data_IF_820876587180
#
_entry.id   IF_820876587180
#
_cell.length_a   1.000
_cell.length_b   1.000
_cell.length_c   1.000
_cell.angle_alpha   90.00
_cell.angle_beta   90.00
_cell.angle_gamma   90.00
#
_symmetry.space_group_name_H-M   'P 1'
#
loop_
_entity.id
_entity.type
_entity.pdbx_description
1 polymer ?
#
# COMPACT_ATOMS: atom_id res chain seq x y z
N UNK A 1 -30.96 4.48 -5.33
CA UNK A 1 -30.88 4.47 -3.84
C UNK A 1 -30.86 3.38 -3.02
N UNK A 2 -32.25 2.42 -3.51
CA UNK A 2 -32.19 0.96 -2.86
C UNK A 2 -31.18 0.16 -3.32
N UNK A 3 -30.55 0.26 -4.56
CA UNK A 3 -29.86 -0.67 -5.68
C UNK A 3 -28.10 -0.43 -4.64
N UNK A 4 -27.57 0.42 -4.59
CA UNK A 4 -26.45 0.92 -3.51
C UNK A 4 -26.30 0.29 -2.46
N UNK A 5 -27.44 0.14 -2.02
CA UNK A 5 -27.65 0.11 -0.13
C UNK A 5 -27.32 -1.77 -0.12
N UNK A 6 -27.99 -2.39 -1.54
CA UNK A 6 -28.44 -3.67 -1.21
C UNK A 6 -26.62 -4.60 -1.73
N UNK A 7 -25.98 -3.21 -2.59
CA UNK A 7 -24.99 -3.83 -2.94
C UNK A 7 -23.92 -3.53 -1.68
N UNK A 8 -24.16 -2.88 -0.41
CA UNK A 8 -23.35 -2.76 0.37
C UNK A 8 -23.42 -3.83 1.54
N UNK A 9 -24.76 -4.06 1.67
CA UNK A 9 -25.52 -4.90 2.36
C UNK A 9 -24.57 -6.84 2.25
N UNK A 10 -24.40 -6.59 0.55
CA UNK A 10 -24.01 -8.18 0.02
C UNK A 10 -22.04 -7.61 0.28
N UNK A 11 -21.77 -6.56 0.28
CA UNK A 11 -20.44 -6.62 0.26
C UNK A 11 -20.35 -6.84 2.36
N UNK A 12 -20.87 -6.15 3.08
CA UNK A 12 -21.00 -6.60 4.27
C UNK A 12 -20.89 -7.77 4.84
N UNK A 13 -22.18 -8.85 4.44
CA UNK A 13 -22.26 -9.95 4.61
C UNK A 13 -21.07 -11.25 4.59
N UNK A 14 -20.62 -10.73 2.95
CA UNK A 14 -19.29 -11.35 2.45
C UNK A 14 -17.76 -11.16 3.83
N UNK A 15 -18.04 -9.79 4.39
CA UNK A 15 -16.91 -9.44 5.17
C UNK A 15 -17.42 -9.94 6.54
N UNK A 16 -18.50 -10.03 6.74
CA UNK A 16 -19.60 -10.35 8.55
C UNK A 16 -18.43 -12.26 7.90
N UNK A 17 -18.66 -12.75 6.87
CA UNK A 17 -18.75 -14.23 6.47
C UNK A 17 -17.03 -14.72 7.43
N UNK A 18 -16.13 -13.71 6.69
CA UNK A 18 -14.98 -13.85 6.53
C UNK A 18 -14.17 -13.59 8.23
N UNK A 19 -14.48 -12.74 8.15
CA UNK A 19 -14.09 -11.89 9.77
C UNK A 19 -14.76 -13.52 11.36
N UNK A 20 -16.46 -13.26 10.90
CA UNK A 20 -17.02 -14.47 11.84
C UNK A 20 -16.27 -15.76 11.90
N UNK A 21 -15.47 -16.13 10.95
CA UNK A 21 -14.66 -17.31 10.81
C UNK A 21 -13.77 -17.56 11.60
N UNK A 22 -12.80 -16.49 11.20
CA UNK A 22 -11.42 -16.23 12.38
C UNK A 22 -11.60 -16.04 13.91
N UNK A 23 -12.89 -15.31 13.75
CA UNK A 23 -13.14 -14.99 15.24
C UNK A 23 -13.62 -16.10 15.98
N UNK A 24 -14.71 -16.96 15.59
CA UNK A 24 -15.05 -18.42 16.20
C UNK A 24 -13.59 -19.62 16.19
N UNK A 25 -13.09 -19.32 15.28
CA UNK A 25 -11.36 -20.12 15.65
C UNK A 25 -10.19 -19.84 16.21
N UNK A 26 -10.37 -18.17 16.74
CA UNK A 26 -9.87 -17.79 18.03
C UNK A 26 -10.28 -18.35 18.98
N UNK A 27 -11.94 -18.20 19.43
CA UNK A 27 -12.44 -18.59 20.38
C UNK A 27 -12.60 -20.13 20.40
N UNK A 28 -12.64 -21.50 19.99
CA UNK A 28 -12.57 -22.59 19.37
C UNK A 28 -11.02 -22.40 20.35
N UNK A 29 -10.00 -21.68 19.73
CA UNK A 29 -8.40 -22.16 20.14
C UNK A 29 -8.00 -21.90 21.55
N UNK A 30 -8.75 -20.77 22.01
CA UNK A 30 -8.82 -19.99 23.50
C UNK A 30 -9.41 -21.29 24.34
N UNK A 31 -10.83 -21.53 23.85
CA UNK A 31 -11.28 -22.48 24.43
C UNK A 31 -10.47 -24.24 25.00
N UNK A 32 -9.82 -24.34 24.22
CA UNK A 32 -9.05 -25.65 24.01
C UNK A 32 -7.39 -25.35 24.56
N UNK A 33 -7.54 -24.50 24.95
CA UNK A 33 -6.43 -23.82 25.65
C UNK A 33 -4.82 -24.25 24.78
N UNK A 34 -5.24 -23.43 23.40
CA UNK A 34 -3.88 -22.90 22.12
C UNK A 34 -4.00 -21.37 22.39
N UNK A 35 -2.45 -21.41 21.97
CA UNK A 35 -2.15 -20.23 21.59
C UNK A 35 -3.12 -19.05 21.04
N UNK A 36 -3.76 -18.07 21.22
CA UNK A 36 -4.51 -17.10 20.34
C UNK A 36 -3.57 -15.96 20.30
N UNK A 37 -3.66 -15.71 18.82
CA UNK A 37 -3.04 -14.44 18.29
C UNK A 37 -4.18 -13.32 18.67
N UNK A 38 -3.95 -12.40 19.78
CA UNK A 38 -5.19 -11.71 20.35
C UNK A 38 -5.26 -10.27 19.58
N UNK A 39 -4.14 -9.81 19.02
CA UNK A 39 -3.95 -8.75 17.72
C UNK A 39 -4.73 -8.75 16.63
N UNK A 40 -4.78 -10.00 16.24
CA UNK A 40 -5.44 -10.17 15.03
C UNK A 40 -6.79 -10.17 15.21
N UNK A 41 -7.17 -11.15 16.66
CA UNK A 41 -8.52 -11.31 17.07
C UNK A 41 -9.22 -9.77 17.62
N UNK A 42 -8.63 -8.92 17.97
CA UNK A 42 -9.06 -7.22 17.93
C UNK A 42 -8.77 -6.84 16.79
N UNK A 43 -8.25 -6.49 15.84
CA UNK A 43 -8.25 -6.34 14.27
C UNK A 43 -9.46 -6.97 13.38
N UNK A 44 -10.11 -8.22 14.06
CA UNK A 44 -11.21 -8.77 13.07
C UNK A 44 -12.68 -7.81 13.70
N UNK A 45 -12.64 -7.89 14.83
CA UNK A 45 -13.86 -7.51 15.90
C UNK A 45 -13.70 -6.17 15.77
N UNK A 46 -12.81 -4.78 15.54
CA UNK A 46 -12.25 -4.13 14.93
C UNK A 46 -13.40 -3.83 13.77
N UNK A 47 -12.34 -4.51 12.76
CA UNK A 47 -13.07 -4.32 11.31
C UNK A 47 -14.54 -4.52 11.01
N UNK A 48 -14.82 -5.52 11.71
CA UNK A 48 -16.45 -5.77 12.05
C UNK A 48 -17.45 -4.43 12.34
N UNK A 49 -16.83 -4.02 13.32
CA UNK A 49 -17.30 -2.84 14.12
C UNK A 49 -17.44 -1.39 12.99
N UNK A 50 -16.25 -1.33 11.87
CA UNK A 50 -16.26 -0.37 11.39
C UNK A 50 -17.63 -0.67 9.72
N UNK A 51 -17.42 -2.05 9.53
CA UNK A 51 -18.15 -2.76 8.62
C UNK A 51 -19.85 -2.53 9.09
N UNK A 52 -20.15 -3.00 10.07
CA UNK A 52 -21.75 -2.81 10.57
C UNK A 52 -22.12 -0.98 10.61
N UNK A 53 -21.74 -0.13 11.16
CA UNK A 53 -21.45 1.44 11.22
C UNK A 53 -21.64 2.07 9.78
N UNK A 54 -20.93 1.00 8.69
CA UNK A 54 -21.04 1.29 7.17
C UNK A 54 -22.34 1.08 6.59
N UNK A 55 -22.80 0.18 7.33
CA UNK A 55 -24.45 -0.43 6.79
C UNK A 55 -25.57 0.22 7.42
N UNK A 56 -25.22 0.77 8.89
CA UNK A 56 -25.94 1.08 9.14
C UNK A 56 -26.82 -0.18 10.37
N UNK A 57 -26.17 -0.72 11.07
CA UNK A 57 -27.01 -1.81 11.53
C UNK A 57 -26.40 -1.89 13.06
N UNK A 58 -26.78 -1.32 13.96
CA UNK A 58 -26.42 -0.24 15.51
C UNK A 58 -26.34 -1.74 16.10
N UNK A 59 -27.10 -2.53 16.37
CA UNK A 59 -27.15 -3.85 17.10
C UNK A 59 -25.45 -4.50 17.32
N UNK A 60 -25.37 -4.64 15.65
CA UNK A 60 -23.75 -5.49 15.10
C UNK A 60 -22.83 -4.59 15.21
N UNK A 61 -23.30 -2.98 15.71
CA UNK A 61 -21.91 -2.51 16.17
C UNK A 61 -21.64 -2.32 17.40
N UNK A 62 -22.41 -2.15 18.48
CA UNK A 62 -22.56 -2.68 19.73
C UNK A 62 -22.32 -3.64 20.12
N UNK A 63 -22.39 -4.96 19.44
CA UNK A 63 -22.15 -6.03 20.13
C UNK A 63 -20.33 -6.24 19.66
N UNK A 64 -19.84 -5.46 18.56
CA UNK A 64 -18.30 -5.98 18.13
C UNK A 64 -17.42 -4.77 19.11
N UNK A 65 -18.36 -3.29 19.46
CA UNK A 65 -17.96 -2.71 20.24
C UNK A 65 -17.36 -3.09 21.74
N UNK A 66 -18.33 -3.75 21.83
CA UNK A 66 -18.16 -4.35 23.73
C UNK A 66 -16.68 -5.53 23.42
N UNK A 67 -17.36 -6.13 22.53
CA UNK A 67 -15.71 -7.17 21.84
C UNK A 67 -14.89 -6.67 22.08
N UNK A 68 -14.70 -5.56 21.20
CA UNK A 68 -13.19 -4.59 20.96
C UNK A 68 -12.86 -4.56 22.53
N UNK A 69 -13.63 -4.13 23.41
CA UNK A 69 -13.02 -3.26 25.01
C UNK A 69 -12.73 -4.51 25.23
N UNK A 70 -13.60 -5.81 25.83
CA UNK A 70 -12.84 -6.95 26.12
C UNK A 70 -11.40 -7.16 25.50
N UNK A 71 -11.52 -7.12 24.59
CA UNK A 71 -10.03 -8.05 24.05
C UNK A 71 -9.22 -7.10 24.21
N UNK A 72 -9.19 -5.91 23.97
CA UNK A 72 -8.19 -4.71 24.60
C UNK A 72 -7.86 -4.98 25.96
N UNK A 73 -8.88 -5.07 27.45
CA UNK A 73 -8.38 -5.39 28.59
C UNK A 73 -7.77 -6.76 28.86
N UNK A 74 -8.02 -7.39 27.68
CA UNK A 74 -6.90 -8.72 27.89
C UNK A 74 -5.71 -8.64 27.09
N UNK A 75 -5.51 -7.92 26.23
CA UNK A 75 -3.88 -7.52 25.75
C UNK A 75 -3.49 -6.58 26.86
N UNK A 76 -4.01 -5.72 27.72
CA UNK A 76 -3.30 -4.58 28.83
C UNK A 76 -2.63 -5.40 29.76
N UNK A 77 -3.29 -6.80 30.28
CA UNK A 77 -3.58 -7.72 31.44
C UNK A 77 -4.88 -7.09 32.66
N UNK A 78 -5.43 -6.40 32.03
CA UNK A 78 -6.36 -5.94 33.13
C UNK A 78 -7.80 -7.13 33.23
N UNK A 79 -7.52 -8.04 32.00
CA UNK A 79 -8.42 -9.21 32.16
C UNK A 79 -8.00 -10.81 31.57
N UNK A 80 -8.31 -11.75 31.97
CA UNK A 80 -7.82 -13.43 31.49
C UNK A 80 -8.61 -13.18 31.03
N UNK A 81 -8.10 -14.84 29.90
CA UNK A 81 -9.52 -15.13 28.90
C UNK A 81 -9.60 -16.12 29.42
N UNK A 82 -10.52 -16.43 30.61
CA UNK A 82 -10.86 -16.99 31.33
C UNK A 82 -12.23 -17.85 30.56
N UNK A 83 -12.77 -18.83 31.41
CA UNK A 83 -14.03 -19.53 30.31
C UNK A 83 -14.99 -18.51 30.81
N UNK A 84 -15.28 -17.73 31.00
CA UNK A 84 -16.48 -16.99 31.58
C UNK A 84 -16.11 -15.77 30.60
N UNK A 85 -15.26 -14.60 30.32
CA UNK A 85 -14.74 -14.08 29.62
C UNK A 85 -15.02 -14.73 28.39
N UNK A 86 -14.45 -16.12 28.02
CA UNK A 86 -15.05 -16.59 26.77
C UNK A 86 -16.19 -16.73 25.91
N UNK A 87 -16.94 -17.28 26.70
CA UNK A 87 -18.25 -16.94 27.37
C UNK A 87 -19.38 -15.78 26.69
N UNK A 88 -18.34 -14.76 27.45
CA UNK A 88 -19.29 -13.53 26.64
C UNK A 88 -18.93 -12.99 25.61
N UNK A 89 -17.88 -13.42 24.84
CA UNK A 89 -17.25 -13.09 23.91
C UNK A 89 -18.01 -13.84 22.53
N UNK A 90 -18.48 -14.77 23.33
CA UNK A 90 -19.05 -15.85 22.34
C UNK A 90 -20.50 -15.28 21.91
N UNK A 91 -21.01 -15.38 23.01
CA UNK A 91 -22.66 -13.93 23.11
C UNK A 91 -22.60 -13.03 22.15
N UNK A 92 -21.55 -12.18 22.16
CA UNK A 92 -21.60 -10.93 21.41
C UNK A 92 -21.04 -11.27 19.94
N UNK A 93 -20.48 -12.67 19.36
CA UNK A 93 -19.98 -13.02 18.48
C UNK A 93 -21.45 -13.10 17.69
N UNK A 94 -21.94 -14.20 18.31
CA UNK A 94 -23.12 -14.50 18.16
C UNK A 94 -24.63 -13.12 18.11
N UNK A 95 -24.31 -12.19 18.87
CA UNK A 95 -25.44 -10.68 18.87
C UNK A 95 -24.47 -10.37 17.44
N UNK A 96 -23.69 -10.40 16.95
CA UNK A 96 -23.11 -9.76 15.79
C UNK A 96 -23.75 -10.18 14.68
N UNK A 97 -23.79 -11.52 14.28
CA UNK A 97 -24.26 -12.39 13.19
C UNK A 97 -25.81 -12.06 13.62
N UNK A 98 -26.76 -12.10 14.29
CA UNK A 98 -27.99 -11.95 14.54
C UNK A 98 -28.58 -10.50 14.25
N UNK A 99 -27.78 -9.31 14.40
CA UNK A 99 -27.92 -8.06 14.68
C UNK A 99 -27.80 -8.26 12.32
N UNK A 100 -26.99 -8.64 12.36
CA UNK A 100 -26.67 -8.43 10.90
C UNK A 100 -27.94 -8.80 10.02
N UNK A 101 -28.76 -10.66 10.77
CA UNK A 101 -29.82 -11.35 10.55
C UNK A 101 -31.11 -10.83 10.42
N UNK A 102 -30.99 -9.75 11.27
CA UNK A 102 -32.32 -8.83 12.11
C UNK A 102 -32.77 -7.39 11.50
N UNK A 103 -32.18 -7.90 9.89
CA UNK A 103 -32.48 -6.22 9.35
C UNK A 103 -33.49 -6.58 8.34
N UNK A 104 -34.46 -6.05 8.31
CA UNK A 104 -36.10 -6.44 7.35
C UNK A 104 -35.68 -6.24 6.15
N UNK A 105 -34.74 -5.39 6.11
CA UNK A 105 -34.57 -5.24 4.22
C UNK A 105 -33.75 -5.86 3.80
N UNK A 106 -33.23 -7.32 4.21
CA UNK A 106 -32.18 -7.65 3.61
C UNK A 106 -33.18 -8.57 2.77
N UNK A 107 -33.10 -8.80 1.19
CA UNK A 107 -33.34 -9.36 0.09
C UNK A 107 -33.47 -11.56 0.84
N UNK A 108 -33.83 -11.73 1.41
CA UNK A 108 -34.25 -13.17 1.34
C UNK A 108 -33.55 -14.26 -0.02
N UNK A 109 -32.44 -14.72 0.77
CA UNK A 109 -31.73 -15.74 0.09
C UNK A 109 -32.29 -16.47 -0.88
N UNK A 110 -33.16 -16.30 -1.96
CA UNK A 110 -33.88 -17.38 -2.64
C UNK A 110 -33.00 -18.48 -2.57
N UNK A 111 -33.24 -19.52 -2.37
CA UNK A 111 -32.94 -21.23 -2.37
C UNK A 111 -32.69 -21.17 -3.76
N UNK A 112 -31.40 -21.14 -4.56
CA UNK A 112 -31.30 -21.09 -5.83
C UNK A 112 -31.24 -23.12 -5.80
N UNK A 113 -32.37 -22.53 -6.79
CA UNK A 113 -32.68 -24.21 -7.42
C UNK A 113 -31.60 -24.35 -9.13
N UNK A 114 -30.94 -25.51 -9.10
CA UNK A 114 -29.68 -25.73 -9.31
C UNK A 114 -30.21 -25.50 -11.07
N UNK A 115 -29.69 -24.34 -11.63
CA UNK A 115 -30.09 -24.45 -12.57
C UNK A 115 -28.75 -24.83 -13.50
N UNK A 116 -28.94 -25.40 -14.83
CA UNK A 116 -27.17 -26.02 -15.49
C UNK A 116 -26.59 -24.86 -15.80
N UNK A 117 -25.08 -25.39 -15.60
CA UNK A 117 -24.06 -24.43 -16.11
C UNK A 117 -24.24 -23.85 -17.44
N UNK A 118 -24.28 -22.83 -18.47
CA UNK A 118 -23.94 -22.31 -19.61
C UNK A 118 -22.37 -21.99 -19.03
N UNK A 119 -22.02 -21.87 -20.07
CA UNK A 119 -20.31 -21.97 -20.09
C UNK A 119 -19.84 -20.60 -19.62
N UNK A 120 -18.56 -20.35 -18.66
CA UNK A 120 -18.14 -19.45 -18.23
C UNK A 120 -17.53 -18.79 -19.24
N UNK A 121 -17.72 -17.17 -19.28
CA UNK A 121 -17.32 -16.26 -20.04
C UNK A 121 -16.63 -15.74 -18.42
N UNK A 122 -15.53 -15.50 -18.41
CA UNK A 122 -14.64 -14.60 -17.38
C UNK A 122 -15.04 -13.72 -15.89
N UNK A 123 -15.53 -15.10 -15.48
CA UNK A 123 -16.06 -14.63 -13.64
C UNK A 123 -14.54 -14.03 -13.08
N UNK A 124 -14.48 -12.84 -12.64
CA UNK A 124 -13.89 -12.03 -11.70
C UNK A 124 -13.94 -12.64 -10.49
N UNK A 125 -12.88 -13.38 -10.27
CA UNK A 125 -12.70 -13.88 -8.67
C UNK A 125 -12.00 -13.09 -7.69
N UNK A 126 -12.79 -12.45 -6.90
CA UNK A 126 -12.36 -11.65 -5.96
C UNK A 126 -11.15 -12.39 -5.33
N UNK A 127 -9.84 -12.32 -5.00
CA UNK A 127 -8.90 -12.60 -4.31
C UNK A 127 -8.68 -11.51 -3.36
N UNK A 128 -9.19 -11.98 -1.75
CA UNK A 128 -8.34 -11.30 -0.87
C UNK A 128 -6.98 -10.76 -0.77
N UNK A 129 -6.93 -9.16 -0.83
CA UNK A 129 -5.48 -8.90 -1.59
C UNK A 129 -4.11 -9.81 -0.36
N UNK A 130 -4.36 -10.30 0.51
CA UNK A 130 -3.64 -10.73 1.76
C UNK A 130 -3.21 -12.26 0.95
N UNK A 131 -3.91 -12.94 0.30
CA UNK A 131 -3.44 -14.14 0.00
C UNK A 131 -2.53 -13.74 -1.10
N UNK A 132 -3.00 -12.46 -2.19
CA UNK A 132 -1.65 -11.95 -3.24
C UNK A 132 -0.72 -11.77 -2.69
N UNK A 133 -0.29 -11.15 -1.67
CA UNK A 133 0.98 -10.98 -1.07
C UNK A 133 1.54 -11.73 -0.53
N UNK A 134 0.81 -13.29 0.09
CA UNK A 134 1.40 -14.63 0.76
C UNK A 134 1.90 -15.48 -0.50
N UNK A 135 1.66 -15.39 -1.77
CA UNK A 135 1.62 -15.87 -2.88
C UNK A 135 2.80 -15.09 -3.74
N UNK A 136 3.15 -13.80 -3.48
CA UNK A 136 4.20 -12.92 -3.92
C UNK A 136 5.24 -13.39 -2.69
N UNK A 137 4.89 -13.61 -1.23
CA UNK A 137 5.72 -14.01 -0.61
C UNK A 137 6.62 -15.19 -1.03
N UNK A 138 5.53 -16.26 -0.80
CA UNK A 138 5.84 -17.41 -1.20
C UNK A 138 6.70 -17.87 -2.30
N UNK A 139 6.74 -17.22 -3.52
CA UNK A 139 7.77 -17.15 -4.44
C UNK A 139 8.70 -16.72 -4.35
N UNK A 140 9.28 -15.54 -3.70
CA UNK A 140 10.24 -14.61 -3.39
C UNK A 140 10.73 -16.36 -2.71
N UNK A 141 9.96 -16.52 -1.27
CA UNK A 141 10.85 -17.55 -0.75
C UNK A 141 11.24 -18.70 -1.35
N UNK A 142 10.52 -19.31 -2.65
CA UNK A 142 10.80 -19.85 -3.60
C UNK A 142 12.13 -19.76 -4.28
N UNK A 143 12.20 -18.22 -4.98
CA UNK A 143 13.23 -18.26 -5.60
C UNK A 143 14.43 -18.29 -4.88
N UNK A 144 14.51 -17.44 -3.52
CA UNK A 144 15.74 -17.72 -2.87
C UNK A 144 16.17 -18.56 -2.52
N UNK A 145 15.53 -19.88 -2.41
CA UNK A 145 15.85 -21.65 -2.13
C UNK A 145 16.30 -22.19 -3.44
N UNK A 146 15.57 -21.69 -4.80
CA UNK A 146 16.26 -21.72 -5.80
C UNK A 146 18.04 -20.87 -5.81
N UNK A 147 18.51 -19.94 -5.34
CA UNK A 147 19.35 -19.42 -5.51
C UNK A 147 20.89 -20.13 -4.51
N UNK A 148 19.76 -20.88 -3.37
CA UNK A 148 20.79 -21.31 -2.95
C UNK A 148 21.24 -22.75 -3.03
N UNK A 149 20.40 -23.36 -4.20
CA UNK A 149 20.96 -24.57 -5.14
C UNK A 149 22.17 -24.39 -6.43
N UNK A 150 22.49 -22.92 -6.11
CA UNK A 150 23.36 -22.56 -6.77
C UNK A 150 25.22 -23.27 -6.32
N UNK A 151 24.73 -22.87 -5.04
CA UNK A 151 25.90 -23.86 -3.83
C UNK A 151 26.02 -25.41 -4.37
N UNK A 152 24.90 -26.09 -4.62
CA UNK A 152 24.68 -27.32 -5.40
C UNK A 152 25.35 -27.53 -6.68
N UNK A 153 25.56 -26.60 -7.53
CA UNK A 153 25.75 -27.14 -9.02
C UNK A 153 26.97 -26.57 -8.84
N UNK A 154 27.62 -25.44 -7.69
CA UNK A 154 28.92 -24.82 -8.01
C UNK A 154 29.93 -26.53 -7.54
N UNK A 155 29.11 -27.10 -5.94
CA UNK A 155 29.87 -28.23 -5.75
C UNK A 155 30.06 -29.25 -6.99
N UNK A 156 29.01 -29.89 -7.57
CA UNK A 156 29.17 -30.42 -8.46
C UNK A 156 30.07 -29.74 -9.63
N UNK A 157 30.46 -29.00 -10.35
CA UNK A 157 31.00 -27.87 -11.23
C UNK A 157 32.27 -28.48 -10.73
N UNK A 158 32.72 -28.46 -9.65
CA UNK A 158 34.02 -28.47 -8.65
C UNK A 158 34.02 -29.98 -8.78
N UNK A 159 33.75 -30.56 -8.15
CA UNK A 159 33.80 -32.23 -8.22
C UNK A 159 34.30 -32.87 -9.84
N UNK A 160 33.32 -32.33 -10.52
CA UNK A 160 33.36 -32.60 -12.36
C UNK A 160 34.69 -32.06 -13.06
N UNK A 161 35.04 -30.87 -12.47
CA UNK A 161 36.68 -30.20 -12.75
C UNK A 161 37.80 -31.40 -12.43
N UNK A 162 37.71 -31.46 -10.71
CA UNK A 162 38.31 -32.34 -10.22
C UNK A 162 38.52 -33.78 -10.68
N UNK A 163 37.49 -34.72 -11.00
CA UNK A 163 37.25 -35.93 -11.96
C UNK A 163 38.53 -35.79 -12.88
N UNK A 164 37.95 -34.46 -13.67
CA UNK A 164 38.64 -34.44 -15.37
C UNK A 164 40.39 -34.24 -15.38
N UNK A 165 40.44 -33.58 -13.82
CA UNK A 165 42.37 -33.17 -14.07
C UNK A 165 42.72 -34.47 -13.29
N UNK A 166 42.36 -35.43 -13.33
CA UNK A 166 42.88 -36.61 -12.28
C UNK A 166 43.68 -37.34 -14.14
N UNK A 167 44.74 -37.74 -13.88
CA UNK A 167 46.04 -37.93 -14.81
C UNK A 167 45.28 -39.50 -15.33
N UNK A 168 45.62 -39.24 -17.33
CA UNK A 168 45.55 -40.48 -17.65
C UNK A 168 46.36 -41.28 -17.57
N UNK A 169 47.64 -41.72 -16.09
CA UNK A 169 47.94 -43.13 -16.40
C UNK A 169 47.30 -44.19 -15.13
N UNK A 170 46.43 -44.23 -15.83
CA UNK A 170 45.54 -45.12 -14.64
C UNK A 170 45.60 -46.36 -15.31
N UNK A 171 45.51 -47.72 -15.74
CA UNK A 171 45.46 -48.58 -16.41
C UNK A 171 44.29 -49.50 -16.66
N UNK A 172 43.54 -49.65 -17.56
CA UNK A 172 43.17 -50.83 -17.92
C UNK A 172 41.50 -50.38 -17.17
N UNK A 173 40.77 -51.32 -16.40
CA UNK A 173 39.45 -51.06 -15.46
C UNK A 173 39.60 -49.71 -14.86
N UNK A 174 40.41 -49.20 -13.96
CA UNK A 174 40.11 -48.06 -12.93
C UNK A 174 39.70 -46.62 -14.31
N UNK A 175 40.48 -46.81 -15.18
CA UNK A 175 40.84 -45.46 -16.18
C UNK A 175 39.29 -45.52 -16.82
N UNK A 176 38.73 -46.81 -17.28
CA UNK A 176 37.34 -47.00 -17.61
C UNK A 176 35.93 -46.64 -16.53
N UNK A 177 36.34 -47.06 -15.19
CA UNK A 177 35.49 -46.83 -14.39
C UNK A 177 35.56 -45.21 -13.74
N UNK A 178 36.62 -44.41 -14.15
CA UNK A 178 36.81 -42.71 -13.67
C UNK A 178 35.86 -42.16 -15.15
N UNK A 179 36.41 -42.92 -16.43
CA UNK A 179 35.72 -42.11 -17.47
C UNK A 179 33.72 -42.10 -17.22
N UNK A 180 33.67 -43.12 -16.90
CA UNK A 180 31.89 -43.54 -16.66
C UNK A 180 31.81 -42.34 -15.68
N UNK A 181 32.57 -42.12 -14.55
CA UNK A 181 31.95 -41.26 -13.13
C UNK A 181 31.97 -39.68 -13.90
N UNK A 182 33.39 -39.45 -14.73
CA UNK A 182 33.09 -38.03 -15.10
C UNK A 182 31.73 -37.76 -16.26
N UNK A 183 31.88 -38.95 -16.87
CA UNK A 183 30.43 -39.02 -18.20
C UNK A 183 28.89 -38.71 -17.42
N UNK A 184 29.19 -39.37 -15.90
CA UNK A 184 27.54 -39.64 -15.37
C UNK A 184 27.49 -38.11 -14.75
N UNK A 185 29.00 -37.66 -13.81
CA UNK A 185 28.86 -36.04 -13.48
C UNK A 185 28.16 -34.75 -14.32
N UNK A 186 29.11 -35.31 -15.54
CA UNK A 186 28.61 -33.95 -16.84
C UNK A 186 26.88 -34.23 -17.11
N UNK A 187 26.60 -35.25 -17.31
CA UNK A 187 25.16 -35.89 -17.53
C UNK A 187 24.62 -35.09 -16.05
N UNK A 188 25.07 -35.18 -15.13
CA UNK A 188 24.03 -34.21 -13.73
C UNK A 188 24.27 -33.24 -13.63
N UNK A 189 25.43 -32.84 -13.72
CA UNK A 189 25.08 -30.85 -13.91
C UNK A 189 24.49 -30.61 -15.15
N UNK A 190 24.01 -30.82 -16.27
CA UNK A 190 23.42 -31.05 -17.37
C UNK A 190 22.27 -30.77 -16.55
N UNK A 191 21.60 -31.74 -16.35
CA UNK A 191 20.38 -32.13 -15.79
C UNK A 191 20.07 -31.26 -14.63
N UNK A 192 20.75 -31.11 -13.64
CA UNK A 192 20.22 -29.73 -12.69
C UNK A 192 20.27 -28.22 -13.19
N UNK A 193 21.28 -28.08 -14.26
CA UNK A 193 21.24 -26.94 -14.72
C UNK A 193 19.47 -26.65 -15.93
N UNK A 194 19.31 -27.86 -16.55
CA UNK A 194 18.05 -27.47 -17.20
C UNK A 194 16.79 -27.42 -16.17
N UNK A 195 16.79 -28.17 -15.21
CA UNK A 195 15.83 -28.13 -13.54
C UNK A 195 15.93 -26.97 -13.04
N UNK A 196 16.82 -26.38 -12.80
CA UNK A 196 16.82 -24.81 -12.22
C UNK A 196 16.48 -23.29 -13.04
N UNK A 197 16.85 -23.89 -14.62
CA UNK A 197 16.18 -23.05 -15.57
C UNK A 197 15.13 -23.00 -15.23
N UNK A 198 14.41 -24.01 -15.72
CA UNK A 198 13.17 -24.42 -15.28
C UNK A 198 12.19 -23.62 -14.50
N UNK A 199 12.84 -24.17 -13.15
CA UNK A 199 11.90 -23.56 -11.76
C UNK A 199 12.30 -21.86 -11.73
N UNK A 200 13.31 -21.30 -12.26
CA UNK A 200 13.86 -19.62 -12.25
C UNK A 200 12.51 -19.13 -13.29
N UNK A 201 12.16 -19.52 -14.21
CA UNK A 201 11.20 -19.27 -15.21
C UNK A 201 10.55 -19.13 -14.61
N UNK A 202 9.69 -20.43 -13.97
CA UNK A 202 8.18 -20.40 -13.00
C UNK A 202 7.82 -19.90 -12.35
N UNK A 203 9.07 -19.44 -11.37
CA UNK A 203 9.24 -18.38 -10.24
C UNK A 203 8.87 -16.68 -11.28
N UNK A 204 9.69 -16.75 -11.83
CA UNK A 204 9.38 -15.34 -12.47
C UNK A 204 8.23 -15.37 -13.18
N UNK A 205 7.97 -16.28 -13.85
CA UNK A 205 6.41 -16.16 -14.13
C UNK A 205 5.27 -15.97 -13.12
N UNK A 206 5.57 -16.74 -12.12
CA UNK A 206 4.25 -16.39 -10.74
C UNK A 206 4.50 -14.89 -10.20
N UNK A 207 5.70 -14.71 -10.40
CA UNK A 207 6.16 -13.26 -9.79
C UNK A 207 5.50 -12.56 -10.74
N UNK A 208 5.54 -12.75 -11.53
CA UNK A 208 4.81 -11.75 -12.91
C UNK A 208 3.36 -11.17 -12.84
N UNK A 209 2.66 -12.57 -13.03
CA UNK A 209 1.30 -12.76 -12.59
C UNK A 209 0.31 -12.48 -11.04
N UNK A 210 1.65 -12.39 -10.46
CA UNK A 210 0.73 -11.63 -8.87
C UNK A 210 1.17 -10.51 -8.80
N UNK A 211 2.22 -10.29 -9.41
CA UNK A 211 2.34 -8.66 -9.86
C UNK A 211 0.95 -7.73 -10.19
N UNK A 212 0.80 -8.30 -11.19
CA UNK A 212 -0.31 -7.61 -12.29
C UNK A 212 -1.75 -7.99 -11.57
N UNK A 213 -1.83 -8.77 -10.03
CA UNK A 213 -3.43 -9.07 -9.61
C UNK A 213 -3.13 -7.82 -8.96
N UNK A 214 -2.03 -7.46 -8.03
CA UNK A 214 -1.82 -6.11 -7.33
C UNK A 214 -2.20 -4.80 -7.65
N UNK A 215 -2.17 -4.65 -9.22
CA UNK A 215 -2.45 -3.75 -9.93
C UNK A 215 -3.99 -3.08 -9.63
N UNK A 216 -4.30 -2.02 -9.32
CA UNK A 216 -5.53 -1.21 -9.31
C UNK A 216 -5.37 0.08 -10.04
N UNK A 217 -6.66 0.37 -10.60
CA UNK A 217 -6.31 1.77 -11.26
C UNK A 217 -6.25 2.87 -10.58
N UNK A 218 -5.53 3.88 -11.31
CA UNK A 218 -4.88 4.96 -10.17
C UNK A 218 -6.02 5.84 -10.22
N UNK A 219 -6.99 5.80 -10.36
CA UNK A 219 -8.59 6.69 -10.51
C UNK A 219 -9.22 6.00 -9.37
N UNK A 220 -8.90 5.13 -8.65
CA UNK A 220 -9.43 4.52 -7.15
C UNK A 220 -8.80 5.65 -5.86
N UNK A 221 -7.74 5.58 -6.53
CA UNK A 221 -7.26 6.82 -5.78
C UNK A 221 -7.73 8.24 -4.83
N UNK A 222 -8.51 8.69 -5.85
CA UNK A 222 -9.59 9.83 -6.27
C UNK A 222 -10.67 9.78 -5.60
N UNK A 223 -11.54 8.74 -5.47
CA UNK A 223 -12.86 8.34 -5.06
C UNK A 223 -13.37 8.71 -4.06
N UNK A 224 -14.28 9.86 -4.15
CA UNK A 224 -14.95 10.49 -2.90
C UNK A 224 -14.26 11.89 -2.42
N UNK A 225 -13.06 12.41 -3.10
CA UNK A 225 -12.31 13.72 -3.04
C UNK A 225 -13.22 14.75 -3.46
N UNK A 226 -14.07 14.97 -4.61
CA UNK A 226 -14.71 15.72 -4.26
C UNK A 226 -15.74 16.32 -4.00
N UNK A 227 -16.48 15.56 -3.19
CA UNK A 227 -17.17 15.48 -2.20
C UNK A 227 -16.67 16.27 -0.66
N UNK A 228 -15.37 15.40 -0.83
CA UNK A 228 -14.58 15.69 0.85
C UNK A 228 -14.34 17.50 0.41
N UNK A 229 -13.87 17.66 -0.84
CA UNK A 229 -13.60 19.12 -0.99
C UNK A 229 -14.82 20.17 -0.76
N UNK A 230 -15.79 19.89 -1.62
CA UNK A 230 -16.96 20.67 -1.51
C UNK A 230 -17.44 20.57 0.37
N UNK A 231 -17.52 19.46 0.84
CA UNK A 231 -17.85 19.43 2.19
C UNK A 231 -17.01 20.31 3.04
N UNK A 232 -15.55 20.34 2.90
CA UNK A 232 -14.75 20.93 3.70
C UNK A 232 -15.03 23.16 3.27
N UNK A 233 -14.82 22.78 2.26
CA UNK A 233 -14.96 24.43 1.54
C UNK A 233 -16.13 25.00 2.53
N UNK A 234 -17.31 24.28 2.25
CA UNK A 234 -18.51 24.64 2.51
C UNK A 234 -18.97 24.60 4.57
N UNK A 235 -17.79 24.02 5.12
CA UNK A 235 -17.93 24.26 6.83
C UNK A 235 -16.83 25.38 6.96
N UNK A 236 -16.05 25.65 6.12
CA UNK A 236 -15.27 27.17 6.34
C UNK A 236 -15.66 28.16 5.80
N UNK A 237 -16.56 27.97 5.44
CA UNK A 237 -17.48 29.62 4.68
C UNK A 237 -16.74 29.33 3.27
N UNK A 238 -16.26 29.00 2.40
CA UNK A 238 -15.82 28.60 1.50
C UNK A 238 -16.52 28.37 0.29
N UNK A 239 -16.12 28.65 -0.87
CA UNK A 239 -16.97 27.42 -1.99
C UNK A 239 -15.42 27.19 -2.85
N UNK A 240 -15.66 25.88 -2.83
CA UNK A 240 -14.39 25.09 -3.61
C UNK A 240 -14.81 24.19 -4.37
N UNK A 241 -14.48 23.77 -5.82
CA UNK A 241 -14.51 22.12 -6.62
C UNK A 241 -13.62 21.70 -6.73
N UNK A 242 -13.91 20.69 -6.89
CA UNK A 242 -12.31 19.50 -7.23
C UNK A 242 -12.45 19.34 -8.40
N UNK A 243 -11.81 19.62 -9.84
CA UNK A 243 -11.92 19.05 -11.36
C UNK A 243 -10.52 18.14 -11.62
N UNK A 244 -10.47 16.82 -11.81
CA UNK A 244 -9.73 15.73 -12.36
C UNK A 244 -9.77 15.64 -13.43
N UNK A 245 -8.13 14.89 -14.04
CA UNK A 245 -8.83 15.31 -15.14
C UNK A 245 -8.54 13.41 -15.55
N UNK A 246 -9.02 12.92 -16.46
CA UNK A 246 -9.35 11.04 -16.33
C UNK A 246 -7.49 10.57 -16.30
N UNK A 247 -7.65 9.48 -16.08
CA UNK A 247 -6.26 8.49 -16.08
C UNK A 247 -6.41 7.06 -16.18
N UNK A 248 -6.38 6.45 -17.08
CA UNK A 248 -6.15 5.04 -17.76
C UNK A 248 -4.99 4.77 -17.22
N UNK A 249 -4.59 4.17 -15.79
CA UNK A 249 -3.40 3.53 -15.41
C UNK A 249 -3.46 3.21 -14.28
N UNK A 250 -2.72 2.03 -13.87
CA UNK A 250 -2.44 0.81 -12.99
C UNK A 250 -1.60 1.12 -11.83
N UNK A 251 -1.74 0.99 -11.18
CA UNK A 251 -0.25 1.01 -10.36
C UNK A 251 -0.49 -0.03 -8.50
N UNK A 252 0.72 -0.20 -8.29
CA UNK A 252 0.56 -1.10 -7.07
C UNK A 252 -0.50 -0.94 -5.99
N UNK A 253 -1.35 -1.80 -5.25
CA UNK A 253 -2.11 -1.44 -4.45
C UNK A 253 -1.30 -0.70 -3.29
N UNK A 254 -0.03 -1.19 -3.19
CA UNK A 254 0.85 -0.40 -1.75
C UNK A 254 1.15 1.36 -2.20
N UNK A 255 1.47 1.57 -3.54
CA UNK A 255 1.21 2.33 -3.59
C UNK A 255 0.20 3.46 -3.71
N UNK A 256 -0.49 3.16 -4.13
CA UNK A 256 -1.76 4.17 -3.95
C UNK A 256 -2.12 4.03 -2.37
N UNK A 257 -2.19 3.16 -2.05
CA UNK A 257 -2.57 2.89 -0.29
C UNK A 257 -1.87 4.13 0.42
N UNK A 258 -0.91 4.24 0.13
CA UNK A 258 0.32 5.17 1.28
C UNK A 258 0.28 6.12 0.22
N UNK A 259 -0.78 6.78 -0.50
CA UNK A 259 -0.93 8.17 -1.02
C UNK A 259 -2.30 8.28 -0.81
N UNK A 260 -2.90 7.46 -0.57
CA UNK A 260 -4.31 8.24 0.26
C UNK A 260 -4.06 9.52 0.96
N UNK A 261 -3.76 8.88 2.21
CA UNK A 261 -3.49 10.04 3.36
C UNK A 261 -2.64 11.41 3.01
N UNK A 262 -1.55 11.30 2.17
CA UNK A 262 -0.79 12.73 1.80
C UNK A 262 -1.65 13.49 0.71
N UNK A 263 -2.54 12.59 -0.31
CA UNK A 263 -3.04 13.07 -1.45
C UNK A 263 -4.28 14.19 -0.49
N UNK A 264 -5.08 13.57 0.51
CA UNK A 264 -6.39 14.35 1.62
C UNK A 264 -5.64 14.98 2.54
N UNK A 265 -4.59 14.98 2.57
CA UNK A 265 -3.11 16.25 3.43
C UNK A 265 -3.70 17.46 2.23
N UNK A 266 -2.77 17.32 1.26
CA UNK A 266 -2.95 18.61 0.24
C UNK A 266 -3.81 18.85 -0.18
N UNK A 267 -4.97 18.50 -0.46
CA UNK A 267 -6.34 18.38 -0.96
C UNK A 267 -7.04 19.95 0.27
N UNK A 268 -7.13 19.12 1.25
CA UNK A 268 -7.51 19.71 2.83
C UNK A 268 -6.84 21.26 3.02
N UNK A 269 -5.33 21.11 2.66
CA UNK A 269 -4.33 22.21 2.75
C UNK A 269 -4.77 23.44 1.44
N UNK A 270 -5.14 22.76 0.19
CA UNK A 270 -5.17 23.75 -0.54
C UNK A 270 -7.00 24.43 -0.31
N UNK A 271 -7.95 24.09 0.30
CA UNK A 271 -8.99 24.38 0.68
C UNK A 271 -8.78 24.97 1.84
N UNK A 272 -7.99 25.03 2.83
CA UNK A 272 -8.28 25.60 3.96
C UNK A 272 -7.13 26.72 3.83
N UNK A 273 -5.63 26.55 3.35
CA UNK A 273 -5.07 27.75 2.81
C UNK A 273 -4.89 28.68 1.98
N UNK A 274 -5.11 27.58 1.10
CA UNK A 274 -5.16 27.95 -0.58
C UNK A 274 -6.19 28.61 -1.46
N UNK A 275 -7.32 28.53 -1.02
CA UNK A 275 -8.39 29.26 -1.50
C UNK A 275 -9.31 30.31 -0.69
N UNK A 276 -9.41 31.22 -1.04
CA UNK A 276 -9.86 32.53 -0.32
C UNK A 276 -11.33 32.62 0.19
N UNK A 277 -11.97 32.94 0.97
CA UNK A 277 -13.42 33.28 1.31
C UNK A 277 -13.91 34.22 0.22
N UNK A 278 -14.73 34.25 -0.26
CA UNK A 278 -15.69 34.22 -1.94
C UNK A 278 -15.40 35.82 -1.57
N UNK A 279 -15.72 36.48 -0.67
CA UNK A 279 -15.61 38.25 -0.78
C UNK A 279 -14.22 38.58 -0.85
N UNK A 280 -13.28 38.07 -0.53
CA UNK A 280 -11.16 37.99 -1.05
C UNK A 280 -11.40 37.82 -2.31
N UNK A 281 -11.80 37.11 -2.79
CA UNK A 281 -11.83 36.66 -4.27
C UNK A 281 -12.59 37.47 -5.36
N UNK A 282 -13.52 37.81 -4.92
CA UNK A 282 -14.62 39.15 -5.58
C UNK A 282 -13.69 40.34 -5.39
N UNK A 283 -13.01 40.62 -4.51
CA UNK A 283 -12.26 41.77 -4.48
C UNK A 283 -10.63 41.56 -5.36
N UNK A 284 -10.61 40.45 -5.60
CA UNK A 284 -9.10 40.47 -6.21
C UNK A 284 -9.83 40.06 -8.00
N UNK A 285 -11.06 40.45 -8.19
CA UNK A 285 -11.79 39.95 -9.66
C UNK A 285 -11.61 38.64 -9.81
N UNK A 286 -11.76 37.85 -9.19
CA UNK A 286 -11.32 35.87 -9.21
C UNK A 286 -13.02 35.79 -8.93
N UNK A 287 -13.26 33.94 -9.85
CA UNK A 287 -14.75 34.11 -9.55
C UNK A 287 -14.74 33.25 -8.12
N UNK A 288 -16.29 33.42 -7.74
CA UNK A 288 -16.62 33.18 -6.05
C UNK A 288 -16.14 32.35 -5.68
N UNK A 289 -16.32 31.04 -6.45
CA UNK A 289 -16.02 29.70 -6.23
C UNK A 289 -14.22 29.08 -6.70
N UNK A 290 -13.00 28.65 -5.75
CA UNK A 290 -12.13 28.48 -6.32
C UNK A 290 -12.39 27.03 -6.44
N UNK A 291 -10.92 27.11 -7.30
CA UNK A 291 -10.90 25.60 -8.15
C UNK A 291 -9.45 24.74 -8.39
N UNK A 292 -9.82 23.52 -7.57
CA UNK A 292 -8.22 22.83 -7.72
C UNK A 292 -8.93 21.60 -8.07
N UNK A 293 -7.58 21.77 -8.90
CA UNK A 293 -7.31 20.39 -10.10
C UNK A 293 -6.29 19.51 -9.72
N UNK A 294 -6.55 18.29 -9.94
CA UNK A 294 -5.66 17.26 -10.24
C UNK A 294 -5.33 16.54 -11.56
N UNK A 295 -4.34 17.00 -11.93
CA UNK A 295 -3.85 16.06 -13.18
C UNK A 295 -2.91 15.29 -12.86
N UNK A 296 -3.30 13.70 -13.31
CA UNK A 296 -2.09 12.67 -12.91
C UNK A 296 -2.43 11.97 -14.24
N UNK A 297 -1.03 11.62 -14.11
CA UNK A 297 -0.08 11.40 -15.72
C UNK A 297 0.78 9.93 -15.14
N UNK A 298 1.08 9.59 -15.99
CA UNK A 298 2.66 8.45 -15.98
C UNK A 298 3.32 8.78 -16.92
N UNK A 299 4.68 8.76 -16.59
CA UNK A 299 5.99 8.63 -17.75
C UNK A 299 6.84 7.63 -16.91
N UNK A 300 7.46 7.00 -17.96
CA UNK A 300 8.73 6.01 -17.64
C UNK A 300 8.22 5.21 -16.07
N UNK A 301 7.29 4.79 -15.98
CA UNK A 301 6.97 3.84 -15.05
C UNK A 301 7.09 4.69 -13.65
N UNK A 302 6.48 5.84 -13.58
CA UNK A 302 6.34 6.63 -12.40
C UNK A 302 4.84 7.31 -12.61
N UNK A 303 4.19 7.33 -11.57
CA UNK A 303 2.95 7.97 -11.63
C UNK A 303 3.02 9.19 -11.38
N UNK A 304 3.00 10.76 -11.85
CA UNK A 304 3.09 11.82 -11.49
C UNK A 304 1.73 12.33 -11.28
N UNK A 305 1.75 12.96 -10.27
CA UNK A 305 -0.09 13.51 -9.83
C UNK A 305 0.89 15.53 -9.45
N UNK A 306 -0.29 16.19 -10.26
CA UNK A 306 0.14 17.91 -10.04
C UNK A 306 -1.21 17.89 -9.49
N UNK A 307 -1.35 18.96 -8.75
CA UNK A 307 -2.16 19.41 -7.59
C UNK A 307 -2.29 21.05 -7.74
N UNK A 308 -3.44 21.23 -8.32
CA UNK A 308 -3.04 23.37 -8.42
C UNK A 308 -4.23 23.68 -7.61
N UNK A 309 -4.00 24.70 -6.69
CA UNK A 309 -5.39 25.81 -6.51
C UNK A 309 -5.08 26.68 -7.44
N UNK A 310 -6.45 27.75 -7.42
CA UNK A 310 -6.42 29.20 -7.93
C UNK A 310 -6.20 30.46 -6.73
N UNK A 311 -5.70 29.62 -5.65
CA UNK A 311 -6.32 30.73 -4.46
C UNK A 311 -4.97 31.48 -4.33
N UNK A 312 -4.60 31.80 -2.98
CA UNK A 312 -3.94 33.48 -2.67
C UNK A 312 -2.25 32.57 -2.70
N UNK A 313 -2.13 31.65 -3.22
CA UNK A 313 -0.48 31.42 -3.28
C UNK A 313 0.40 31.32 -2.21
N UNK A 314 1.62 31.41 -2.53
CA UNK A 314 2.79 31.09 -1.68
C UNK A 314 3.42 32.74 -1.08
N UNK A 315 2.91 32.80 0.34
CA UNK A 315 3.85 34.12 0.24
C UNK A 315 5.10 33.99 0.69
N UNK A 316 6.38 34.25 -0.22
CA UNK A 316 7.52 33.72 0.07
C UNK A 316 8.71 34.78 1.33
N UNK A 317 7.79 35.77 1.65
CA UNK A 317 8.30 36.85 2.82
C UNK A 317 8.17 35.97 4.09
N UNK A 318 6.77 35.80 4.56
CA UNK A 318 6.07 34.76 5.15
C UNK A 318 6.89 33.49 5.26
N UNK A 319 7.28 32.72 4.62
CA UNK A 319 7.73 31.64 4.51
C UNK A 319 9.07 31.90 4.82
N UNK A 320 10.13 32.82 4.35
CA UNK A 320 11.42 33.25 5.05
C UNK A 320 11.61 34.04 6.45
N UNK A 321 10.58 34.55 6.85
CA UNK A 321 10.79 35.07 8.07
C UNK A 321 10.16 34.13 9.15
N UNK A 322 9.44 32.69 8.99
CA UNK A 322 9.18 31.79 9.69
C UNK A 322 10.49 30.54 9.52
N UNK A 323 11.21 30.54 8.37
CA UNK A 323 12.38 29.99 8.21
C UNK A 323 13.49 30.06 9.18
N UNK A 324 13.14 31.75 9.15
CA UNK A 324 14.64 32.07 10.37
C UNK A 324 14.42 32.31 11.75
N UNK A 325 12.78 32.69 11.95
CA UNK A 325 12.41 31.83 13.47
C UNK A 325 12.80 30.47 13.81
N UNK A 326 12.17 29.44 13.10
CA UNK A 326 12.54 28.07 13.08
C UNK A 326 14.10 27.50 13.36
N UNK A 327 15.13 28.52 12.63
CA UNK A 327 16.46 28.21 12.36
C UNK A 327 16.96 27.54 11.82
N UNK A 328 16.05 27.72 10.62
CA UNK A 328 16.27 26.93 9.20
C UNK A 328 17.21 27.85 8.18
N UNK A 329 17.27 29.13 8.82
CA UNK A 329 18.10 30.15 8.00
C UNK A 329 19.51 30.53 9.02
N UNK A 330 20.32 30.57 8.79
CA UNK A 330 21.39 31.33 9.71
C UNK A 330 20.86 32.67 9.89
N UNK A 331 21.29 33.12 10.82
CA UNK A 331 20.80 34.48 11.54
C UNK A 331 22.31 35.82 10.25
N UNK A 332 21.85 36.58 10.08
CA UNK A 332 22.63 36.96 8.39
C UNK A 332 22.90 36.48 7.41
N UNK A 333 22.46 35.05 7.06
CA UNK A 333 22.59 34.79 6.09
C UNK A 333 21.70 35.30 4.77
N UNK A 334 22.08 35.25 3.62
CA UNK A 334 21.47 36.02 2.31
C UNK A 334 19.88 35.25 1.95
N UNK A 335 19.16 35.53 1.82
CA UNK A 335 17.83 35.00 1.71
C UNK A 335 17.36 34.10 0.34
N UNK A 336 17.33 32.98 1.02
CA UNK A 336 17.17 32.00 -0.04
C UNK A 336 16.54 32.32 -1.44
N UNK A 337 16.63 31.46 -2.42
CA UNK A 337 16.14 31.47 -3.75
C UNK A 337 14.47 31.07 -3.29
N UNK A 338 13.79 30.78 -3.85
CA UNK A 338 12.30 30.66 -3.96
C UNK A 338 11.78 29.25 -3.82
N UNK A 339 12.72 28.54 -4.73
CA UNK A 339 13.07 26.85 -4.86
C UNK A 339 13.33 26.82 -3.24
N UNK A 340 14.47 26.76 -2.78
CA UNK A 340 14.56 26.79 -1.60
C UNK A 340 13.75 27.45 -0.19
N UNK A 341 13.73 27.91 -0.23
CA UNK A 341 12.26 28.50 0.50
C UNK A 341 11.15 27.10 0.51
N UNK A 342 10.53 27.52 -0.76
CA UNK A 342 9.23 26.43 -0.57
C UNK A 342 9.90 24.67 -0.43
N UNK A 343 11.47 24.44 -0.70
CA UNK A 343 11.91 23.39 0.19
C UNK A 343 11.46 22.87 1.76
N UNK A 344 11.74 24.35 1.84
CA UNK A 344 12.00 24.13 3.71
C UNK A 344 10.39 23.90 4.23
N UNK A 345 9.40 24.14 3.81
CA UNK A 345 7.65 23.44 3.71
C UNK A 345 7.68 22.53 4.14
N UNK A 346 8.77 21.29 3.58
CA UNK A 346 8.77 20.01 3.87
C UNK A 346 9.67 19.50 5.01
N UNK A 347 9.87 20.27 5.45
CA UNK A 347 11.41 20.11 6.56
C UNK A 347 10.04 19.68 8.02
N UNK A 348 10.78 19.17 9.39
CA UNK A 348 9.95 18.44 10.13
C UNK A 348 10.05 20.01 11.11
N UNK A 349 8.64 20.54 11.73
CA UNK A 349 9.06 21.05 12.53
C UNK A 349 8.28 22.90 12.23
N UNK A 350 8.23 22.67 10.17
CA UNK A 350 8.22 23.69 10.14
C UNK A 350 6.38 24.20 9.47
N UNK A 351 5.33 24.46 10.33
CA UNK A 351 4.22 24.17 9.92
C UNK A 351 4.09 26.37 9.85
N UNK A 352 3.27 26.60 9.17
CA UNK A 352 2.55 28.32 9.11
C UNK A 352 1.93 28.31 9.69
N UNK A 353 1.05 27.61 10.34
CA UNK A 353 -0.11 27.94 11.21
C UNK A 353 0.02 27.44 12.80
N UNK A 354 -0.32 28.93 13.27
CA UNK A 354 -0.29 29.11 15.12
C UNK A 354 -0.96 27.99 15.58
N UNK A 355 -2.01 27.64 15.05
CA UNK A 355 -3.10 26.99 15.62
C UNK A 355 -2.75 25.39 15.24
N UNK A 356 -2.81 24.56 16.28
CA UNK A 356 -2.89 23.60 16.57
C UNK A 356 -4.36 22.34 15.99
N UNK A 357 -4.49 22.26 15.16
CA UNK A 357 -5.88 21.93 14.54
C UNK A 357 -5.97 21.08 15.33
N UNK A 358 -7.15 20.88 16.41
CA UNK A 358 -7.42 20.11 17.29
C UNK A 358 -8.45 18.43 16.78
N UNK A 359 -8.75 18.55 15.32
CA UNK A 359 -9.23 17.46 15.00
C UNK A 359 -8.25 16.14 14.09
N UNK A 360 -6.52 17.27 13.98
CA UNK A 360 -5.95 15.87 13.66
C UNK A 360 -4.58 15.96 15.21
N UNK A 361 -5.23 15.14 16.02
CA UNK A 361 -4.41 14.96 16.67
C UNK A 361 -2.79 14.39 17.01
N UNK A 362 -2.64 14.48 15.59
CA UNK A 362 -1.04 14.17 15.28
C UNK A 362 -0.98 15.28 14.16
N UNK A 363 0.17 16.39 14.85
CA UNK A 363 0.62 17.32 13.65
C UNK A 363 1.18 17.00 12.45
N UNK A 364 0.17 16.57 11.76
CA UNK A 364 0.24 15.82 10.01
C UNK A 364 0.63 17.61 9.09
N UNK A 365 1.61 17.50 9.41
CA UNK A 365 2.18 18.45 8.43
C UNK A 365 2.74 18.00 6.76
N UNK A 366 3.12 19.53 6.27
CA UNK A 366 3.50 18.70 4.48
C UNK A 366 4.99 17.93 4.73
N UNK A 367 5.88 17.78 6.11
CA UNK A 367 6.61 17.10 6.23
C UNK A 367 6.65 15.15 6.24
N UNK A 368 5.12 14.87 6.78
CA UNK A 368 4.49 14.15 6.74
C UNK A 368 4.46 13.51 4.95
N UNK A 369 3.85 14.30 4.52
CA UNK A 369 3.80 14.32 2.82
C UNK A 369 4.88 13.96 2.37
N UNK A 370 6.04 14.39 2.61
CA UNK A 370 7.12 14.12 1.97
C UNK A 370 7.95 13.19 2.68
N UNK A 371 8.22 12.57 3.61
CA UNK A 371 8.25 11.27 4.26
C UNK A 371 7.89 10.28 3.57
N UNK A 372 6.72 10.19 3.72
CA UNK A 372 5.89 9.05 2.99
C UNK A 372 5.74 8.72 1.10
N UNK A 373 6.30 10.34 0.35
CA UNK A 373 6.90 10.08 -0.69
C UNK A 373 8.33 9.30 -0.88
N UNK A 374 8.69 10.11 0.05
CA UNK A 374 10.30 9.51 0.28
C UNK A 374 10.59 7.86 0.11
N UNK A 375 9.27 7.46 1.55
CA UNK A 375 9.59 5.96 1.32
C UNK A 375 9.20 5.54 0.34
N UNK A 376 8.46 5.99 -0.74
CA UNK A 376 8.09 5.63 -1.80
C UNK A 376 8.90 5.70 -2.70
N UNK A 377 10.23 6.15 -2.37
CA UNK A 377 11.38 6.64 -3.39
C UNK A 377 10.85 7.46 -4.75
N UNK A 378 9.90 8.33 -4.01
CA UNK A 378 9.19 9.56 -4.90
C UNK A 378 9.78 10.86 -4.61
N UNK A 379 9.18 11.91 -5.34
CA UNK A 379 9.81 13.18 -5.28
C UNK A 379 8.44 13.84 -4.96
N UNK A 380 8.95 15.06 -3.88
CA UNK A 380 7.57 15.99 -4.15
C UNK A 380 8.34 17.49 -3.95
N UNK A 381 7.21 17.91 -4.60
CA UNK A 381 7.87 19.55 -5.36
C UNK A 381 6.71 20.49 -4.82
N UNK A 382 6.45 22.14 -4.41
CA UNK A 382 5.63 23.05 -4.66
C UNK A 382 6.70 23.88 -5.30
N UNK A 383 5.37 24.80 -6.17
CA UNK A 383 5.79 25.63 -7.34
C UNK A 383 4.85 26.53 -7.14
N UNK A 384 4.64 28.17 -7.27
CA UNK A 384 4.14 29.04 -7.21
C UNK A 384 3.10 28.59 -8.56
N UNK A 385 1.79 28.51 -8.30
CA UNK A 385 0.58 28.51 -9.37
C UNK A 385 0.76 29.50 -10.67
N UNK A 386 0.00 29.17 -11.74
CA UNK A 386 -0.04 30.28 -12.86
C UNK A 386 -1.15 29.92 -13.85
N UNK A 387 -1.88 31.52 -13.56
CA UNK A 387 -1.58 32.67 -13.22
C UNK A 387 -1.38 32.91 -11.52
N UNK A 388 -2.26 32.40 -10.91
CA UNK A 388 -2.07 32.36 -9.21
C UNK A 388 -2.23 31.14 -8.49
N UNK A 389 -2.10 31.07 -7.59
CA UNK A 389 -2.51 29.80 -6.18
C UNK A 389 -1.00 29.19 -6.12
N UNK A 390 -1.03 27.72 -6.13
CA UNK A 390 -0.38 26.88 -5.60
C UNK A 390 -0.16 25.77 -6.48
N UNK A 391 1.27 25.25 -7.13
CA UNK A 391 1.19 24.19 -7.72
C UNK A 391 2.21 22.90 -6.65
N UNK A 392 1.75 21.81 -6.34
CA UNK A 392 2.11 20.66 -5.95
C UNK A 392 2.55 19.40 -6.89
N UNK A 393 3.46 18.96 -6.73
CA UNK A 393 3.83 17.67 -7.96
C UNK A 393 4.13 16.55 -6.87
N UNK A 394 3.90 15.89 -7.10
CA UNK A 394 4.09 14.08 -6.71
C UNK A 394 4.31 13.62 -7.47
N UNK A 395 5.76 12.74 -7.75
CA UNK A 395 6.03 11.36 -8.62
C UNK A 395 6.74 10.33 -7.69
N UNK A 396 5.71 9.48 -7.86
CA UNK A 396 6.39 7.93 -7.32
C UNK A 396 6.47 6.99 -8.30
N UNK A 397 7.02 5.68 -7.78
CA UNK A 397 6.64 4.86 -8.72
C UNK A 397 5.19 4.24 -8.82
N UNK A 398 5.44 3.41 -10.27
CA UNK A 398 3.89 3.12 -10.16
C UNK A 398 3.79 1.37 -9.63
N UNK A 399 5.40 0.63 -9.75
CA UNK A 399 5.39 -0.19 -8.72
C UNK A 399 6.50 -0.54 -7.58
N UNK A 400 6.06 -0.66 -6.73
CA UNK A 400 7.68 -0.75 -5.18
C UNK A 400 7.82 -2.44 -6.27
N UNK A 401 8.72 -2.26 -7.17
CA UNK A 401 9.40 -3.46 -8.56
C UNK A 401 10.46 -4.02 -7.75
N UNK A 402 10.99 -4.61 -7.31
CA UNK A 402 12.45 -5.25 -6.73
C UNK A 402 13.17 -4.92 -8.55
N UNK A 403 14.12 -3.97 -8.15
CA UNK A 403 15.19 -3.90 -9.22
C UNK A 403 16.31 -4.66 -8.67
N UNK A 404 16.51 -5.61 -9.67
CA UNK A 404 17.40 -6.46 -10.27
C UNK A 404 18.96 -5.61 -10.36
N UNK A 405 19.69 -5.98 -9.14
CA UNK A 405 21.19 -4.43 -9.08
C UNK A 405 22.42 -5.94 -9.26
N UNK A 406 23.36 -5.32 -10.07
CA UNK A 406 24.13 -5.44 -10.21
C UNK A 406 25.25 -5.33 -9.03
N UNK A 407 25.91 -6.23 -8.30
CA UNK A 407 26.98 -6.20 -7.74
C UNK A 407 28.30 -6.06 -8.42
N UNK A 408 29.15 -5.14 -7.87
CA UNK A 408 30.55 -4.49 -8.79
C UNK A 408 31.10 -3.93 -7.93
N UNK A 409 32.35 -4.74 -7.97
CA UNK A 409 33.39 -4.40 -7.07
C UNK A 409 34.31 -3.26 -7.57
N UNK A 410 34.26 -2.21 -6.99
CA UNK A 410 35.56 -0.96 -7.21
C UNK A 410 35.99 -0.60 -6.68
N UNK A 411 37.72 -0.53 -7.21
CA UNK A 411 38.15 0.53 -6.25
C UNK A 411 38.40 -0.20 -4.21
N UNK A 412 38.13 -2.21 -4.39
CA UNK A 412 38.01 -2.71 -2.87
C UNK A 412 36.50 -2.53 -2.09
N UNK A 413 35.76 -1.61 -3.19
CA UNK A 413 34.48 -0.71 -2.22
C UNK A 413 32.99 -1.92 -3.49
N UNK A 414 32.01 -2.92 -2.67
CA UNK A 414 31.22 -2.67 -3.66
C UNK A 414 29.92 -2.13 -3.80
N UNK A 415 29.78 -2.28 -4.93
CA UNK A 415 28.32 -1.13 -5.43
C UNK A 415 27.39 -2.10 -6.25
N UNK A 416 26.30 -1.78 -5.63
CA UNK A 416 25.27 -2.13 -6.59
C UNK A 416 24.56 -1.26 -7.49
N UNK A 417 24.69 -1.47 -8.48
CA UNK A 417 24.16 -0.78 -10.24
C UNK A 417 22.20 -1.38 -10.15
N UNK A 418 21.99 -0.63 -10.55
CA UNK A 418 20.45 -1.16 -11.23
C UNK A 418 21.07 -1.95 -12.52
N UNK A 419 20.23 -3.28 -12.61
CA UNK A 419 21.05 -4.14 -13.66
C UNK A 419 20.59 -3.46 -14.97
N UNK A 420 19.52 -3.00 -15.06
CA UNK A 420 18.92 -2.24 -16.05
C UNK A 420 19.72 -1.18 -16.97
N UNK A 421 20.78 -0.75 -15.84
CA UNK A 421 21.71 0.43 -16.70
C UNK A 421 22.61 -0.12 -17.24
N UNK A 422 23.31 -1.70 -17.26
CA UNK A 422 24.27 -3.00 -17.75
C UNK A 422 24.20 -2.99 -19.41
N UNK A 423 22.84 -3.20 -19.50
CA UNK A 423 22.07 -3.02 -20.74
C UNK A 423 22.03 -2.48 -21.86
N UNK A 424 22.57 -1.16 -21.85
CA UNK A 424 22.71 0.15 -22.24
C UNK A 424 24.57 0.07 -23.10
N UNK A 425 25.12 -0.55 -22.77
CA UNK A 425 26.74 -0.55 -23.14
C UNK A 425 27.23 -1.45 -23.46
N UNK A 426 26.76 -2.86 -23.78
CA UNK A 426 27.50 -4.20 -24.78
C UNK A 426 26.70 -3.95 -25.99
#
# INVERSE_FOLDING_TARGET
MDDLRAELLAAFAAELAEHMAGIREALADAAAGRPVDLREFSRRTHSLKGAARAVDLPQSEAAAHTAETILLAVERGERTLDPATLAELRTLADAIEDGARADPQRPEAAEAEAVPAAPATGGRVHVAGHHVERLARSVHDLSNHVAEQDRIVEMVEALAAELADMPATLDGELARRLARMVGSTERLRREVGRQRWAIDRAAADIERDAERILLLPVATLFEGHERMVRDLAASQGKAAELVMEPIEAEADRRVLQALREPLLHLLRNAVSHGIEPPAVRARAGKPEGGTISVVPSTDRGRLNIVIRDDGAGLDPKAIEARAREAGLIAPGAPTPSRRALYAMLFEQGFSTSRTVDEVSGRGIGLSVVAETVRRLHGRVRILPGRPAGTEIRLSVPLALARQALLLVEAGGARHALPAALSLIHI
#
